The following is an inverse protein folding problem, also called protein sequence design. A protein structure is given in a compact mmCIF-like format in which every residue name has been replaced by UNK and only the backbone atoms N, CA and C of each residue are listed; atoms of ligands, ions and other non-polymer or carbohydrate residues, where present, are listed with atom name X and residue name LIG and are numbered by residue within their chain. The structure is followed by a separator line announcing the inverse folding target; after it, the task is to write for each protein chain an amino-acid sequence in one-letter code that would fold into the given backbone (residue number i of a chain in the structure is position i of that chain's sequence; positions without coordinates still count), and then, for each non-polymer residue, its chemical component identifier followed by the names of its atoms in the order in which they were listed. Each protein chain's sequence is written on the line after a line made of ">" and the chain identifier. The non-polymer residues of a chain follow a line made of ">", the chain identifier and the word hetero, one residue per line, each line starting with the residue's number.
data_IF_303514747836
#
_entry.id   IF_303514747836
#
_cell.length_a   1.000
_cell.length_b   1.000
_cell.length_c   1.000
_cell.angle_alpha   90.00
_cell.angle_beta   90.00
_cell.angle_gamma   90.00
#
_symmetry.space_group_name_H-M   'P 1'
#
loop_
_entity.id
_entity.type
_entity.pdbx_description
1 polymer ?
#
# COMPACT_ATOMS: atom_id res chain seq x y z
N UNK A 1 1.77 -9.89 2.48
CA UNK A 1 2.33 -9.21 1.14
C UNK A 1 3.10 -7.73 1.55
N UNK A 2 4.25 -7.64 1.57
CA UNK A 2 4.88 -6.28 1.62
C UNK A 2 5.47 -5.73 0.08
N UNK A 3 5.12 -4.28 0.45
CA UNK A 3 5.40 -3.60 -1.05
C UNK A 3 6.25 -2.48 -0.62
N UNK A 4 7.16 -2.02 -1.47
CA UNK A 4 7.76 -1.13 -1.87
C UNK A 4 7.54 0.05 -2.95
N UNK A 5 6.66 1.19 -2.53
CA UNK A 5 6.04 2.29 -3.38
C UNK A 5 7.58 3.13 -3.89
N UNK A 6 7.83 3.38 -5.16
CA UNK A 6 8.96 4.37 -5.39
C UNK A 6 7.97 5.23 -6.12
N UNK A 7 8.81 6.69 -6.26
CA UNK A 7 8.24 8.18 -7.50
C UNK A 7 8.27 8.83 -6.72
N UNK A 8 7.16 9.79 -6.91
CA UNK A 8 7.09 10.65 -6.28
C UNK A 8 5.56 10.28 -5.59
N UNK A 9 5.80 9.75 -4.47
CA UNK A 9 4.56 8.84 -3.55
C UNK A 9 4.27 9.80 -2.20
N UNK A 10 5.30 10.64 -1.88
CA UNK A 10 4.78 10.87 -0.43
C UNK A 10 4.71 12.62 -0.97
N UNK A 11 3.91 13.40 0.23
CA UNK A 11 3.15 14.80 0.03
C UNK A 11 1.86 14.76 -0.72
N UNK A 12 1.47 13.75 -1.42
CA UNK A 12 0.46 13.59 -2.56
C UNK A 12 -0.60 12.95 -1.88
N UNK A 13 -0.73 12.29 -0.83
CA UNK A 13 -1.73 11.80 -0.14
C UNK A 13 -2.15 10.39 -0.25
N UNK A 14 -1.24 9.94 -0.55
CA UNK A 14 -0.74 8.21 -1.09
C UNK A 14 -0.79 7.31 -0.11
N UNK A 15 -0.65 7.79 1.28
CA UNK A 15 -1.29 7.00 2.36
C UNK A 15 -2.73 7.28 2.50
N UNK A 16 -3.02 7.89 2.74
CA UNK A 16 -4.67 7.83 2.88
C UNK A 16 -5.12 7.29 1.89
N UNK A 17 -4.94 7.72 0.51
CA UNK A 17 -5.51 6.64 -0.53
C UNK A 17 -5.58 5.43 -0.68
N UNK A 18 -4.75 5.20 -0.13
CA UNK A 18 -3.99 3.25 0.17
C UNK A 18 -4.87 3.09 0.97
N UNK A 19 -4.88 3.65 2.81
CA UNK A 19 -5.77 3.32 3.66
C UNK A 19 -6.97 3.10 2.67
N UNK A 20 -7.54 3.98 2.32
CA UNK A 20 -9.17 3.92 1.74
C UNK A 20 -9.34 2.77 0.82
N UNK A 21 -8.17 2.42 -0.30
CA UNK A 21 -8.99 1.64 -0.89
C UNK A 21 -8.73 0.28 -0.01
N UNK A 22 -7.27 -0.15 0.58
CA UNK A 22 -7.37 -1.41 1.26
C UNK A 22 -8.87 -1.55 2.23
N UNK A 23 -8.66 -0.43 2.98
CA UNK A 23 -10.42 -0.63 3.34
C UNK A 23 -11.63 -1.27 2.85
N UNK A 24 -11.50 -0.30 1.65
CA UNK A 24 -12.82 -1.13 0.47
C UNK A 24 -12.57 -2.23 0.39
N UNK A 25 -11.71 -2.50 -0.36
CA UNK A 25 -11.13 -4.39 -0.41
C UNK A 25 -10.92 -5.27 0.33
N UNK A 26 -11.50 -5.10 2.00
CA UNK A 26 -11.05 -5.88 3.27
C UNK A 26 -9.82 -6.39 3.36
N UNK A 27 -8.73 -5.25 3.33
CA UNK A 27 -7.48 -5.66 3.24
C UNK A 27 -6.77 -5.03 5.07
N UNK A 28 -6.46 -5.31 5.60
CA UNK A 28 -5.94 -5.08 6.75
C UNK A 28 -4.26 -4.88 6.39
N UNK A 29 -3.59 -4.26 7.35
CA UNK A 29 -2.44 -4.07 7.49
C UNK A 29 -2.10 -2.55 8.00
N UNK A 30 -1.14 -2.14 6.97
CA UNK A 30 -0.64 -0.61 7.10
C UNK A 30 -0.11 -0.04 5.92
N UNK A 31 0.66 1.20 6.11
CA UNK A 31 1.10 2.17 4.87
C UNK A 31 2.13 3.44 5.72
N UNK A 32 2.85 3.44 5.41
CA UNK A 32 4.31 4.36 5.84
C UNK A 32 4.77 5.14 4.99
N UNK A 33 5.08 6.25 5.51
CA UNK A 33 6.03 6.64 4.91
C UNK A 33 7.68 6.10 4.89
N UNK A 34 8.68 5.87 4.44
CA UNK A 34 10.30 5.83 4.69
C UNK A 34 11.06 7.19 4.19
N UNK A 35 12.33 6.87 5.16
CA UNK A 35 13.12 8.24 5.19
C UNK A 35 13.85 8.29 3.74
N UNK A 36 13.69 6.85 3.13
CA UNK A 36 14.36 7.02 1.65
C UNK A 36 13.59 7.57 0.35
N UNK A 37 11.93 8.05 0.94
CA UNK A 37 11.00 8.64 -0.23
C UNK A 37 9.97 7.54 -0.46
N UNK A 38 10.90 6.54 -0.43
CA UNK A 38 9.41 5.55 -0.42
C UNK A 38 8.42 5.68 0.05
N UNK A 39 7.28 4.50 -0.09
CA UNK A 39 5.96 3.93 0.40
C UNK A 39 5.86 2.64 0.75
N UNK A 40 6.24 2.26 1.94
CA UNK A 40 5.54 0.89 2.73
C UNK A 40 4.58 0.59 3.14
N UNK A 41 4.14 -0.78 2.02
CA UNK A 41 2.47 -1.37 2.03
C UNK A 41 2.62 -2.78 2.69
N UNK A 42 2.11 -2.90 4.17
CA UNK A 42 1.72 -4.20 4.49
C UNK A 42 0.51 -4.64 4.03
N UNK A 43 0.56 -5.17 3.47
CA UNK A 43 -1.09 -5.91 2.92
C UNK A 43 -1.18 -7.27 3.63
N UNK A 44 -2.65 -7.63 4.35
CA UNK A 44 -3.29 -8.65 4.82
C UNK A 44 -4.52 -8.87 4.39
N UNK A 45 -4.63 -10.09 3.80
CA UNK A 45 -6.48 -10.39 3.48
C UNK A 45 -6.48 -12.17 2.43
N UNK A 46 -7.41 -11.52 1.61
CA UNK A 46 -7.98 -12.67 0.82
C UNK A 46 -6.61 -12.43 -0.59
N UNK A 47 -6.42 -13.53 -1.08
CA UNK A 47 -5.10 -13.40 -2.12
C UNK A 47 -6.06 -12.05 -3.36
N UNK A 48 -7.22 -12.52 -3.38
CA UNK A 48 -7.93 -11.22 -5.08
C UNK A 48 -7.38 -10.00 -4.30
N UNK A 49 -7.78 -9.26 -3.16
CA UNK A 49 -8.10 -8.40 -2.12
C UNK A 49 -6.85 -7.87 -2.56
N UNK A 50 -5.82 -8.23 -1.84
CA UNK A 50 -4.46 -7.68 -1.75
C UNK A 50 -3.94 -7.75 -3.04
N UNK A 51 -3.78 -8.92 -4.38
CA UNK A 51 -3.67 -8.74 -5.38
C UNK A 51 -4.18 -7.65 -6.23
N UNK A 52 -5.67 -7.13 -6.20
CA UNK A 52 -6.06 -5.94 -5.95
C UNK A 52 -5.59 -4.31 -5.76
N UNK A 53 -5.38 -4.34 -4.51
CA UNK A 53 -4.64 -3.40 -3.97
C UNK A 53 -2.93 -3.17 -4.53
N UNK A 54 -2.35 -4.22 -4.61
CA UNK A 54 -0.96 -4.55 -5.19
C UNK A 54 -0.71 -3.69 -7.31
N UNK A 55 -1.98 -3.89 -7.54
CA UNK A 55 -2.10 -3.50 -9.13
C UNK A 55 -2.57 -1.98 -8.73
N UNK A 56 -3.27 -1.16 -8.37
CA UNK A 56 -3.43 0.08 -7.51
C UNK A 56 -2.57 0.99 -7.37
N UNK A 57 -1.54 0.10 -6.30
CA UNK A 57 -0.44 0.53 -6.07
C UNK A 57 1.00 1.81 -7.42
N UNK A 58 0.36 0.73 -8.38
CA UNK A 58 0.78 1.59 -9.43
C UNK A 58 0.42 2.69 -9.87
N UNK A 59 -0.64 2.87 -9.66
CA UNK A 59 -1.78 4.34 -10.44
C UNK A 59 -1.24 5.20 -9.21
N UNK A 60 -1.47 5.14 -8.03
CA UNK A 60 -1.68 5.78 -6.53
C UNK A 60 -2.84 6.53 -7.20
N UNK A 61 -2.88 7.83 -6.02
CA UNK A 61 -4.20 8.68 -6.05
C UNK A 61 -3.51 10.00 -7.36
N UNK A 62 -4.81 10.80 -7.45
CA UNK A 62 -4.39 11.41 -9.00
C UNK A 62 -2.77 12.37 -8.78
N UNK A 63 -2.34 13.05 -7.97
CA UNK A 63 -1.07 13.65 -7.75
C UNK A 63 0.29 12.76 -7.59
N UNK A 64 -0.11 11.85 -7.50
CA UNK A 64 1.34 10.24 -7.24
C UNK A 64 1.84 10.39 -8.82
N UNK A 65 2.99 10.14 -8.83
CA UNK A 65 4.06 9.75 -9.96
C UNK A 65 4.52 8.32 -10.11
N UNK A 66 3.87 7.31 -9.64
CA UNK A 66 4.64 5.95 -9.49
C UNK A 66 5.50 4.93 -10.24
N UNK A 67 7.00 5.20 -9.87
CA UNK A 67 7.80 4.45 -10.75
C UNK A 67 7.87 3.05 -10.63
N UNK A 68 7.87 2.98 -9.93
CA UNK A 68 7.99 1.45 -9.38
C UNK A 68 7.28 1.15 -7.83
N UNK A 69 7.04 -0.68 -8.61
CA UNK A 69 6.01 -1.10 -6.72
C UNK A 69 6.81 -2.74 -6.70
N UNK A 70 7.63 -2.91 -6.04
CA UNK A 70 8.06 -4.23 -5.35
C UNK A 70 7.50 -4.18 -4.66
N UNK A 71 7.10 -5.80 -4.37
CA UNK A 71 6.40 -6.48 -3.78
C UNK A 71 6.95 -8.22 -3.11
N UNK A 72 7.07 -8.41 -2.01
CA UNK A 72 7.49 -9.50 -1.48
C UNK A 72 6.04 -10.37 -0.78
N UNK A 73 6.25 -11.80 -0.39
CA UNK A 73 5.59 -12.32 0.07
C UNK A 73 5.95 -12.38 1.21
N UNK A 74 5.10 -12.58 2.29
CA UNK A 74 5.66 -12.54 3.42
C UNK A 74 4.24 -13.85 4.53
N UNK A 75 4.75 -14.16 5.54
CA UNK A 75 4.49 -15.25 6.07
C UNK A 75 2.92 -14.31 6.75
N UNK A 76 1.46 -15.22 6.92
CA UNK A 76 0.97 -14.49 7.45
C UNK A 76 1.16 -13.60 8.70
N UNK A 77 0.10 -12.89 8.84
CA UNK A 77 0.15 -11.92 9.83
C UNK A 77 -1.56 -11.13 10.07
N UNK A 78 -1.75 -11.27 11.39
CA UNK A 78 -3.27 -10.92 11.84
C UNK A 78 -3.12 -9.57 12.20
N UNK A 79 -3.82 -8.61 11.50
CA UNK A 79 -4.12 -7.35 11.79
C UNK A 79 -5.50 -7.11 11.87
N UNK A 80 -6.28 -5.87 12.50
CA UNK A 80 -7.12 -5.66 12.73
C UNK A 80 -8.05 -4.84 11.96
N UNK A 81 -7.05 -4.13 11.54
CA UNK A 81 -7.63 -2.92 10.54
C UNK A 81 -6.32 -2.53 9.39
N UNK A 82 -6.61 -1.57 8.87
CA UNK A 82 -5.43 -1.03 8.18
C UNK A 82 -5.12 0.43 8.45
N UNK A 83 -3.63 1.10 9.02
CA UNK A 83 -3.45 1.56 9.70
C UNK A 83 -2.43 2.77 8.84
N UNK A 84 -2.69 3.93 9.13
CA UNK A 84 -1.52 4.86 8.18
C UNK A 84 -1.09 5.43 9.71
N UNK A 85 0.70 4.97 9.27
CA UNK A 85 1.59 5.26 10.43
C UNK A 85 2.68 6.26 9.86
#
# INVERSE_FOLDING_TARGET
>A
MRCYVSGRVQGVGFRYATAEKASALGVTGYVRNLPDRRVEVLACGEERAVTALRDWLWQGPQLARVSDVRCDTLPHQNFHDFRID
#
